data_IF_512456617012
#
_entry.id   IF_512456617012
#
_cell.length_a   1.000
_cell.length_b   1.000
_cell.length_c   1.000
_cell.angle_alpha   90.00
_cell.angle_beta   90.00
_cell.angle_gamma   90.00
#
_symmetry.space_group_name_H-M   'P 1'
#
loop_
_entity.id
_entity.type
_entity.pdbx_description
1 polymer ?
#
# COMPACT_ATOMS: atom_id res chain seq x y z
N UNK A 1 -4.28 -6.54 25.48
CA UNK A 1 -4.80 -6.69 24.20
C UNK A 1 -3.85 -7.59 23.51
N UNK A 2 -4.31 -8.66 23.13
CA UNK A 2 -3.03 -10.08 22.48
C UNK A 2 -3.13 -9.41 20.60
N UNK A 3 -1.74 -9.16 20.35
CA UNK A 3 -1.69 -8.78 18.81
C UNK A 3 -0.84 -10.06 18.17
N UNK A 4 -1.37 -10.92 17.26
CA UNK A 4 -0.62 -11.41 16.68
C UNK A 4 0.53 -10.18 15.20
N UNK A 5 1.43 -10.95 15.39
CA UNK A 5 2.71 -10.04 14.53
C UNK A 5 3.51 -10.97 13.34
N UNK A 6 3.63 -10.60 12.48
CA UNK A 6 4.15 -11.61 11.43
C UNK A 6 4.48 -10.12 10.04
N UNK A 7 5.16 -10.87 9.42
CA UNK A 7 6.05 -10.65 8.42
C UNK A 7 6.16 -11.45 7.45
N UNK A 8 5.76 -11.13 5.94
CA UNK A 8 5.92 -11.69 4.83
C UNK A 8 6.15 -10.67 4.06
N UNK A 9 7.30 -11.75 2.57
CA UNK A 9 8.22 -11.32 1.90
C UNK A 9 7.48 -11.44 0.50
N UNK A 10 7.51 -10.35 0.01
CA UNK A 10 6.45 -10.62 -1.43
C UNK A 10 7.46 -11.48 -2.77
N UNK A 11 7.11 -12.86 -2.74
CA UNK A 11 8.30 -13.54 -4.01
C UNK A 11 7.88 -13.18 -5.66
N UNK A 12 7.24 -12.45 -5.41
CA UNK A 12 6.82 -12.13 -7.21
C UNK A 12 6.23 -10.58 -6.84
N UNK A 13 5.91 -9.70 -7.64
CA UNK A 13 4.94 -8.27 -7.53
C UNK A 13 3.90 -8.27 -7.37
N UNK A 14 3.25 -7.53 -6.50
CA UNK A 14 2.07 -7.83 -5.95
C UNK A 14 1.60 -6.47 -6.47
N UNK A 15 0.04 -7.01 -7.17
CA UNK A 15 -0.63 -5.57 -7.07
C UNK A 15 -2.09 -5.73 -6.17
N UNK A 16 -2.41 -4.43 -5.59
CA UNK A 16 -3.23 -4.39 -4.62
C UNK A 16 -3.96 -3.55 -5.30
N UNK A 17 -5.07 -3.50 -6.25
CA UNK A 17 -5.62 -2.27 -6.76
C UNK A 17 -6.33 -1.34 -6.36
N UNK A 18 -6.09 0.01 -6.25
CA UNK A 18 -6.85 0.69 -5.73
C UNK A 18 -7.93 0.97 -6.81
N UNK A 19 -9.18 1.93 -6.20
CA UNK A 19 -10.03 2.24 -7.31
C UNK A 19 -10.05 3.19 -7.73
N UNK A 20 -8.94 3.70 -7.78
CA UNK A 20 -8.13 5.55 -8.23
C UNK A 20 -7.62 4.62 -9.65
N UNK A 21 -7.52 4.97 -11.11
CA UNK A 21 -7.27 5.30 -12.32
C UNK A 21 -7.78 5.08 -13.66
N UNK A 22 -6.94 5.60 -14.66
CA UNK A 22 -7.65 5.35 -16.09
C UNK A 22 -7.88 3.44 -16.20
N UNK A 23 -8.83 3.51 -17.20
CA UNK A 23 -9.16 1.92 -17.38
C UNK A 23 -7.78 1.23 -18.14
N UNK A 24 -7.14 1.54 -18.55
CA UNK A 24 -6.09 0.82 -18.59
C UNK A 24 -4.17 0.75 -18.04
N UNK A 25 -4.83 1.44 -16.88
CA UNK A 25 -3.53 1.78 -15.75
C UNK A 25 -3.86 1.46 -14.62
N UNK A 26 -3.16 0.18 -13.97
CA UNK A 26 -3.30 -0.35 -12.70
C UNK A 26 -2.45 0.55 -11.64
N UNK A 27 -2.69 1.01 -10.68
CA UNK A 27 -1.74 1.52 -9.32
C UNK A 27 -1.83 0.61 -8.43
N UNK A 28 -1.19 -0.28 -7.49
CA UNK A 28 -0.88 -0.39 -6.78
C UNK A 28 -0.84 0.19 -5.31
N UNK A 29 -1.60 0.01 -4.71
CA UNK A 29 -2.08 0.67 -3.04
C UNK A 29 -0.55 0.31 -2.40
N UNK A 30 0.18 1.68 -1.60
CA UNK A 30 1.53 1.03 -1.53
C UNK A 30 1.52 0.37 -0.01
N UNK A 31 0.87 -0.31 0.41
CA UNK A 31 0.54 -1.55 1.57
C UNK A 31 -0.03 -2.30 1.21
N UNK A 32 -0.15 -3.62 1.62
CA UNK A 32 -1.22 -4.48 1.91
C UNK A 32 -2.68 -3.98 2.74
N UNK A 33 -3.59 -4.02 2.47
CA UNK A 33 -4.88 -4.01 3.46
C UNK A 33 -5.10 -4.71 4.36
N UNK A 34 -5.25 -4.63 5.42
CA UNK A 34 -5.48 -5.82 6.03
C UNK A 34 -7.25 -6.63 6.11
N UNK A 35 -7.88 -6.07 5.31
CA UNK A 35 -9.16 -6.55 4.38
C UNK A 35 -8.65 -8.26 3.21
N UNK A 36 -7.77 -7.45 2.43
CA UNK A 36 -7.33 -8.63 1.69
C UNK A 36 -6.53 -9.31 2.98
N UNK A 37 -5.51 -9.39 3.67
CA UNK A 37 -4.74 -10.27 4.54
C UNK A 37 -6.15 -11.17 4.87
N UNK A 38 -6.90 -10.75 4.99
CA UNK A 38 -8.15 -11.11 6.06
C UNK A 38 -8.86 -12.47 4.88
N UNK A 39 -8.88 -11.54 3.75
CA UNK A 39 -9.06 -13.09 2.62
C UNK A 39 -8.42 -13.74 2.11
N UNK A 40 -7.09 -13.85 2.19
CA UNK A 40 -6.39 -14.56 2.09
C UNK A 40 -6.20 -15.97 2.88
N UNK A 41 -6.36 -15.45 4.66
CA UNK A 41 -6.25 -16.25 5.35
C UNK A 41 -7.87 -16.96 5.48
N UNK A 42 -8.88 -16.31 5.13
CA UNK A 42 -10.28 -17.18 4.69
C UNK A 42 -10.41 -18.10 3.65
N UNK A 43 -9.18 -17.72 2.31
CA UNK A 43 -9.17 -18.43 1.24
C UNK A 43 -8.36 -20.18 1.99
N UNK A 44 -7.24 -19.55 2.59
CA UNK A 44 -6.17 -20.68 3.06
C UNK A 44 -6.88 -21.32 4.65
N UNK A 45 -7.99 -21.31 5.47
CA UNK A 45 -8.84 -22.08 6.09
C UNK A 45 -10.22 -22.51 5.41
N UNK A 46 -10.30 -21.91 4.22
CA UNK A 46 -11.33 -23.17 3.20
C UNK A 46 -10.03 -23.80 2.40
N UNK A 47 -9.05 -24.33 2.45
CA UNK A 47 -8.72 -25.48 1.99
C UNK A 47 -9.18 -26.64 1.67
N UNK A 48 -9.24 -26.84 3.07
CA UNK A 48 -9.34 -28.24 3.39
C UNK A 48 -11.24 -28.37 2.63
N UNK A 49 -11.97 -27.33 2.69
CA UNK A 49 -13.51 -28.23 2.58
C UNK A 49 -13.91 -26.50 1.62
N UNK A 50 -14.18 -26.31 0.53
CA UNK A 50 -14.33 -25.28 -0.41
C UNK A 50 -15.94 -25.04 -0.34
N UNK A 51 -16.59 -25.68 0.37
CA UNK A 51 -18.11 -26.23 0.33
C UNK A 51 -18.56 -25.37 2.09
N UNK A 52 -17.60 -25.52 2.58
CA UNK A 52 -18.32 -25.03 4.18
C UNK A 52 -18.68 -23.44 4.54
N UNK A 53 -19.97 -23.80 4.94
CA UNK A 53 -20.65 -22.06 5.11
C UNK A 53 -20.00 -21.05 6.61
N UNK A 54 -19.03 -20.46 5.96
CA UNK A 54 -18.27 -19.73 7.09
C UNK A 54 -19.59 -18.86 8.29
N UNK A 55 -20.33 -18.44 7.59
CA UNK A 55 -21.29 -17.78 8.08
C UNK A 55 -22.05 -18.50 9.10
N UNK A 56 -22.02 -19.94 9.07
CA UNK A 56 -22.48 -20.55 10.00
C UNK A 56 -21.62 -21.48 10.94
N UNK A 57 -20.50 -21.21 11.20
CA UNK A 57 -19.07 -21.63 11.44
C UNK A 57 -18.95 -20.50 12.66
N UNK A 58 -19.20 -21.07 14.15
CA UNK A 58 -18.87 -19.90 14.86
C UNK A 58 -17.57 -19.68 15.32
N UNK A 59 -16.32 -20.63 15.18
CA UNK A 59 -15.02 -20.05 15.08
C UNK A 59 -14.93 -19.37 13.85
N UNK A 60 -15.30 -19.41 13.23
CA UNK A 60 -14.84 -18.56 11.39
C UNK A 60 -15.33 -17.12 11.40
N UNK A 61 -16.98 -17.12 12.52
CA UNK A 61 -17.56 -15.98 12.65
C UNK A 61 -15.95 -15.07 13.12
N UNK A 62 -16.04 -15.68 14.82
CA UNK A 62 -15.12 -14.67 15.49
C UNK A 62 -13.79 -14.98 14.72
N UNK A 63 -13.12 -15.30 14.26
CA UNK A 63 -11.99 -15.06 13.36
C UNK A 63 -12.14 -13.69 12.10
N UNK A 64 -12.96 -14.08 11.43
CA UNK A 64 -13.21 -13.45 10.25
C UNK A 64 -14.26 -12.00 10.37
N UNK A 65 -15.41 -12.51 11.04
CA UNK A 65 -16.96 -11.27 10.87
C UNK A 65 -17.19 -10.79 12.07
N UNK A 66 -17.24 -10.97 13.05
CA UNK A 66 -17.60 -10.68 14.47
C UNK A 66 -16.62 -9.61 15.48
N UNK A 67 -16.20 -8.90 14.40
CA UNK A 67 -15.10 -7.64 15.01
C UNK A 67 -14.32 -8.04 16.31
N UNK A 68 -14.39 -9.16 16.76
CA UNK A 68 -13.26 -9.84 17.78
C UNK A 68 -12.13 -9.79 17.33
N UNK A 69 -12.04 -9.82 16.10
CA UNK A 69 -10.29 -10.09 15.55
C UNK A 69 -10.32 -9.05 14.62
N UNK A 70 -9.52 -8.08 14.54
CA UNK A 70 -9.05 -7.20 14.13
C UNK A 70 -8.09 -7.22 12.74
N UNK A 71 -7.84 -7.07 11.64
CA UNK A 71 -6.70 -7.07 10.50
C UNK A 71 -6.59 -5.65 10.32
N UNK A 72 -5.13 -5.55 11.11
CA UNK A 72 -4.78 -4.19 10.30
C UNK A 72 -4.29 -4.40 8.62
N UNK A 73 -3.49 -3.57 8.39
CA UNK A 73 -2.73 -3.16 7.15
C UNK A 73 -1.36 -3.24 7.45
N UNK A 74 -1.05 -4.26 6.22
CA UNK A 74 0.56 -4.74 6.51
C UNK A 74 1.46 -3.43 5.63
N UNK A 75 1.97 -2.90 6.64
CA UNK A 75 2.91 -1.86 6.50
C UNK A 75 4.22 -2.48 6.20
N UNK A 76 5.24 -1.80 4.71
CA UNK A 76 6.59 -2.28 4.90
C UNK A 76 7.40 -2.27 6.25
N UNK A 77 8.57 -3.25 6.07
CA UNK A 77 9.59 -3.05 7.35
C UNK A 77 10.80 -2.51 6.52
N UNK A 78 11.19 -1.83 6.98
CA UNK A 78 12.90 -0.91 6.84
C UNK A 78 14.04 -1.62 6.64
N UNK A 79 15.28 -1.97 6.77
CA UNK A 79 16.54 -2.52 6.72
C UNK A 79 16.79 -3.49 7.78
N UNK A 80 15.68 -2.41 9.07
CA UNK A 80 16.27 -3.21 10.50
C UNK A 80 14.99 -4.21 11.13
N UNK A 81 13.94 -4.44 9.50
CA UNK A 81 12.76 -5.39 10.36
C UNK A 81 11.93 -4.79 10.97
N UNK A 82 11.96 -3.26 11.03
CA UNK A 82 10.63 -2.55 11.77
C UNK A 82 9.75 -1.68 11.09
N UNK A 83 8.43 -2.41 11.97
CA UNK A 83 7.76 -1.87 10.83
C UNK A 83 7.80 -0.21 10.81
N UNK A 84 7.25 -0.03 9.37
CA UNK A 84 7.04 1.36 9.22
C UNK A 84 5.35 1.99 9.38
N UNK A 85 5.47 3.41 9.50
CA UNK A 85 4.25 4.37 10.20
C UNK A 85 4.04 4.87 8.48
N UNK A 86 2.13 4.99 8.12
CA UNK A 86 1.99 5.51 6.94
C UNK A 86 2.38 7.28 7.52
N UNK A 87 2.93 8.29 6.76
CA UNK A 87 3.36 9.68 6.77
C UNK A 87 2.18 10.53 7.25
N UNK A 88 2.50 11.03 8.22
CA UNK A 88 1.56 12.40 8.72
C UNK A 88 0.90 12.99 7.95
N UNK A 89 -0.23 13.15 7.43
CA UNK A 89 -0.46 14.56 6.38
C UNK A 89 -0.30 15.84 6.69
N UNK A 90 0.02 15.88 8.48
CA UNK A 90 0.29 17.05 9.08
C UNK A 90 1.46 17.54 8.36
N UNK A 91 2.59 16.54 8.34
CA UNK A 91 3.78 16.98 8.35
C UNK A 91 3.83 17.49 6.57
N UNK A 92 4.63 18.90 6.98
CA UNK A 92 5.29 19.79 5.76
C UNK A 92 6.65 19.77 6.03
N UNK A 93 7.39 19.90 4.56
CA UNK A 93 8.86 20.75 3.94
C UNK A 93 8.84 21.88 3.66
N UNK A 94 9.54 22.52 3.54
CA UNK A 94 10.04 23.67 3.06
C UNK A 94 9.95 23.36 1.22
N UNK A 95 9.48 24.12 0.39
CA UNK A 95 9.47 24.16 -1.13
C UNK A 95 10.70 24.28 -1.84
N UNK A 96 11.49 22.89 -2.51
CA UNK A 96 13.01 23.33 -2.76
C UNK A 96 13.46 22.31 -2.13
N UNK A 97 12.87 21.90 -1.27
CA UNK A 97 14.04 20.69 -0.76
C UNK A 97 13.98 19.60 -0.99
N UNK A 98 14.80 18.60 -1.11
CA UNK A 98 15.10 17.52 -1.22
C UNK A 98 13.89 16.54 -0.05
N UNK A 99 13.26 15.52 -0.75
CA UNK A 99 11.98 14.76 0.44
C UNK A 99 12.88 13.99 1.80
N UNK A 100 14.54 13.67 1.46
CA UNK A 100 15.35 12.96 1.91
C UNK A 100 16.27 13.37 3.12
N UNK A 101 16.16 14.75 2.73
CA UNK A 101 17.28 15.71 3.36
C UNK A 101 16.80 16.83 4.21
N UNK A 102 15.05 16.62 3.96
CA UNK A 102 14.95 18.29 4.34
C UNK A 102 14.48 18.24 5.92
N UNK A 103 13.96 19.04 6.80
CA UNK A 103 13.59 19.81 7.84
C UNK A 103 12.05 19.15 8.02
N UNK A 104 11.23 18.11 8.41
CA UNK A 104 10.20 18.26 8.75
C UNK A 104 9.44 18.82 9.83
N UNK A 105 8.17 19.55 9.51
CA UNK A 105 7.38 20.71 10.35
C UNK A 105 5.99 19.52 10.58
N UNK A 106 5.70 19.32 11.97
CA UNK A 106 4.49 18.82 12.22
C UNK A 106 3.30 19.89 12.78
N UNK A 107 2.93 20.17 11.45
CA UNK A 107 1.90 21.59 11.92
C UNK A 107 0.46 20.75 13.01
N UNK A 108 0.51 19.84 13.07
CA UNK A 108 -0.23 19.28 13.79
C UNK A 108 -0.39 20.27 15.57
N UNK A 109 1.23 20.19 15.21
CA UNK A 109 1.80 20.56 16.75
C UNK A 109 2.00 22.35 16.47
N UNK A 110 2.62 22.04 15.82
CA UNK A 110 3.17 23.69 15.51
C UNK A 110 2.48 24.73 14.34
N UNK A 111 1.38 25.15 13.97
CA UNK A 111 0.88 25.28 12.84
C UNK A 111 1.53 26.62 12.70
N UNK A 112 1.89 27.31 13.35
CA UNK A 112 2.72 28.07 12.92
C UNK A 112 4.24 28.57 13.05
N UNK A 113 5.02 27.72 12.83
CA UNK A 113 6.40 27.90 13.09
C UNK A 113 6.68 29.14 12.56
N UNK A 114 7.91 29.28 13.91
CA UNK A 114 8.94 30.33 14.26
C UNK A 114 9.76 31.15 13.07
N UNK A 115 9.82 31.89 12.84
CA UNK A 115 10.86 32.27 12.11
C UNK A 115 10.37 31.93 10.42
N UNK A 116 9.58 32.02 9.71
CA UNK A 116 8.59 31.28 8.67
C UNK A 116 7.90 32.27 8.23
N UNK A 117 7.76 33.28 8.72
CA UNK A 117 6.30 33.84 8.08
C UNK A 117 6.54 34.62 6.69
N UNK A 118 7.55 35.28 6.27
CA UNK A 118 7.83 35.69 4.67
C UNK A 118 8.26 35.14 3.88
N UNK A 119 8.28 33.62 3.91
CA UNK A 119 8.75 32.93 2.93
C UNK A 119 8.16 31.69 2.59
N UNK A 120 7.33 31.30 3.84
CA UNK A 120 6.49 29.54 4.19
C UNK A 120 5.81 29.52 3.10
N UNK A 121 6.28 28.15 1.91
CA UNK A 121 4.72 27.56 1.52
C UNK A 121 5.25 25.95 1.52
N UNK A 122 4.80 25.81 2.54
CA UNK A 122 4.76 24.34 3.09
C UNK A 122 4.30 23.24 2.68
N UNK A 123 4.81 22.29 1.78
CA UNK A 123 4.44 21.49 1.40
C UNK A 123 4.45 19.88 1.63
N UNK A 124 3.83 18.99 1.33
CA UNK A 124 3.12 17.77 2.00
C UNK A 124 4.30 16.85 1.72
N UNK A 125 4.76 15.90 2.50
CA UNK A 125 6.00 15.12 2.26
C UNK A 125 5.50 13.85 1.42
N UNK A 126 6.04 13.51 0.49
CA UNK A 126 5.39 12.92 -0.76
C UNK A 126 5.76 11.46 -0.36
N UNK A 127 7.03 11.09 0.55
CA UNK A 127 6.80 9.63 0.69
C UNK A 127 5.87 8.90 1.64
N UNK A 128 5.33 7.95 1.16
CA UNK A 128 3.85 7.39 1.97
C UNK A 128 3.67 6.68 3.36
N UNK A 129 4.99 6.12 3.90
CA UNK A 129 5.69 5.89 4.89
C UNK A 129 7.39 6.46 5.81
N UNK A 130 6.98 6.31 6.95
CA UNK A 130 8.10 7.07 7.37
C UNK A 130 8.07 6.22 9.16
N UNK A 131 9.46 6.66 9.41
CA UNK A 131 10.00 5.81 10.95
C UNK A 131 10.29 6.80 11.78
N UNK A 132 10.37 7.31 12.71
CA UNK A 132 10.75 7.81 14.37
C UNK A 132 10.81 7.30 15.17
N UNK A 133 12.53 7.41 15.60
CA UNK A 133 13.28 7.29 16.57
C UNK A 133 13.89 8.82 17.70
N UNK A 134 13.04 8.89 18.18
CA UNK A 134 13.19 10.34 19.20
C UNK A 134 12.38 11.02 17.80
N UNK A 135 13.24 12.57 17.65
CA UNK A 135 13.72 13.52 16.82
C UNK A 135 13.75 13.14 16.05
N UNK A 136 14.66 11.68 15.30
CA UNK A 136 15.02 11.58 14.12
C UNK A 136 13.80 10.80 13.17
N UNK A 137 13.49 11.41 11.92
CA UNK A 137 12.11 10.84 10.86
C UNK A 137 13.60 10.37 9.59
N UNK A 138 13.15 8.89 9.49
CA UNK A 138 13.58 8.41 8.17
C UNK A 138 12.12 8.26 7.30
N UNK A 139 12.40 8.54 6.29
CA UNK A 139 11.29 8.44 4.99
C UNK A 139 11.84 7.40 4.10
N UNK A 140 11.07 6.53 4.14
CA UNK A 140 10.11 5.19 3.46
C UNK A 140 9.86 5.00 1.82
N UNK A 141 11.03 4.69 1.20
CA UNK A 141 10.86 5.12 -0.55
C UNK A 141 10.32 3.71 -0.82
N UNK A 142 9.05 3.04 -1.13
CA UNK A 142 8.66 1.94 -1.69
C UNK A 142 9.00 1.52 -3.08
N UNK A 143 9.36 0.30 -3.53
CA UNK A 143 10.03 0.02 -4.87
C UNK A 143 8.42 -0.41 -5.62
N UNK A 144 8.64 -0.15 -6.84
CA UNK A 144 7.42 -0.47 -7.41
C UNK A 144 7.72 -1.30 -8.97
N UNK A 145 7.18 -1.98 -9.38
CA UNK A 145 7.83 -2.56 -10.88
C UNK A 145 6.37 -2.28 -11.66
N UNK A 146 6.89 -1.82 -12.77
CA UNK A 146 6.09 -1.87 -14.09
C UNK A 146 6.00 -2.72 -14.82
N UNK A 147 4.59 -3.27 -15.01
CA UNK A 147 4.32 -4.47 -15.61
C UNK A 147 3.70 -4.10 -16.99
N UNK A 148 3.64 -4.66 -18.67
CA UNK A 148 2.89 -3.73 -19.82
C UNK A 148 2.62 -5.66 -20.42
N UNK A 149 1.25 -6.00 -20.15
CA UNK A 149 0.21 -6.72 -20.76
C UNK A 149 -0.33 -6.50 -22.15
N UNK A 150 -0.12 -6.93 -23.42
CA UNK A 150 -0.98 -6.70 -24.49
C UNK A 150 -1.94 -8.20 -24.80
N UNK A 151 -2.94 -7.47 -25.02
CA UNK A 151 -3.79 -8.64 -25.47
C UNK A 151 -3.31 -8.96 -27.13
N UNK A 152 -3.14 -10.05 -27.66
CA UNK A 152 -2.73 -10.67 -28.93
C UNK A 152 -3.73 -11.39 -29.06
N UNK A 153 -4.31 -11.06 -30.65
CA UNK A 153 -4.94 -12.74 -31.56
C UNK A 153 -4.10 -13.97 -30.89
N UNK A 154 -4.50 -15.02 -30.65
CA UNK A 154 -3.89 -16.06 -30.64
C UNK A 154 -3.52 -16.63 -31.99
N UNK A 155 -4.24 -16.73 -32.78
CA UNK A 155 -4.17 -16.98 -34.34
C UNK A 155 -3.38 -16.17 -35.17
N UNK A 156 -3.18 -14.91 -35.20
CA UNK A 156 -2.55 -14.09 -35.95
C UNK A 156 -1.40 -13.73 -35.02
N UNK A 157 -0.87 -14.13 -33.63
CA UNK A 157 0.40 -13.48 -33.55
C UNK A 157 0.42 -12.49 -32.69
N UNK A 158 -0.58 -11.42 -33.31
CA UNK A 158 -0.17 -10.19 -33.03
C UNK A 158 -1.61 -9.15 -32.85
N UNK A 159 -1.51 -7.97 -31.88
CA UNK A 159 -2.76 -6.64 -32.07
C UNK A 159 -3.57 -7.07 -32.97
N UNK A 160 -4.84 -7.14 -33.21
CA UNK A 160 -5.70 -6.67 -34.60
C UNK A 160 -6.22 -5.83 -33.78
N UNK A 161 -6.30 -4.48 -35.09
CA UNK A 161 -6.93 -3.25 -34.76
C UNK A 161 -8.35 -3.10 -34.89
N UNK A 162 -9.35 -4.27 -34.61
CA UNK A 162 -10.40 -3.96 -33.84
C UNK A 162 -10.52 -3.65 -33.11
N UNK A 163 -11.88 -3.18 -32.64
CA UNK A 163 -12.15 -3.03 -31.21
C UNK A 163 -12.43 -3.89 -30.48
N UNK A 164 -11.36 -3.64 -29.06
CA UNK A 164 -11.59 -4.53 -28.02
C UNK A 164 -10.28 -5.59 -28.61
N UNK A 165 -9.48 -5.94 -29.79
CA UNK A 165 -8.79 -6.34 -29.70
C UNK A 165 -7.54 -5.65 -30.33
N UNK A 166 -6.31 -6.00 -29.18
CA UNK A 166 -5.27 -5.31 -28.92
C UNK A 166 -4.37 -4.13 -28.11
N UNK A 167 -5.50 -4.02 -26.81
CA UNK A 167 -5.75 -4.04 -25.87
C UNK A 167 -4.13 -3.98 -25.01
N UNK A 168 -3.13 -2.83 -24.42
CA UNK A 168 -2.71 -2.37 -23.89
C UNK A 168 -2.64 -2.36 -22.36
N UNK A 169 -2.72 -3.00 -21.41
CA UNK A 169 -2.85 -2.53 -20.30
C UNK A 169 -1.40 -2.46 -19.26
N UNK A 170 -1.35 -1.55 -18.53
CA UNK A 170 0.06 -1.03 -17.46
C UNK A 170 -0.46 -1.08 -16.40
N UNK A 171 0.50 -1.76 -15.53
CA UNK A 171 0.14 -1.64 -13.73
C UNK A 171 1.59 -1.50 -13.51
N UNK A 172 1.45 -0.67 -11.72
CA UNK A 172 2.17 -0.65 -11.12
C UNK A 172 1.84 -1.39 -10.20
N UNK A 173 3.09 -2.52 -10.02
CA UNK A 173 2.33 -3.42 -8.68
C UNK A 173 3.94 -3.46 -7.42
N UNK A 174 3.83 -3.43 -6.32
CA UNK A 174 4.28 -3.73 -5.18
C UNK A 174 5.54 -4.30 -5.73
N UNK A 175 6.99 -4.09 -5.64
CA UNK A 175 8.08 -4.75 -6.00
C UNK A 175 8.47 -5.81 -5.28
N UNK A 176 9.07 -7.25 -5.23
CA UNK A 176 9.49 -8.18 -4.17
C UNK A 176 10.22 -7.58 -3.47
#
# INVERSE_FOLDING_TARGET
MIALTFTFELKEPLLMTAIEGDPNSAVSLSYVPGSALRGALVGRYLAGDKRRDLAADAEARKLFFDAQTRYLNAYPVDSTDCRTLPTPNAWKKCKGDAEDTCDIFDLSVDPEPEGMYKAWQPKPVKRPFCMMNGDAVALYKIERQVNIHTLRDPVAGRALGAEGQGAVFRYEALAP
#
